data_IF_673503794699
#
_entry.id   IF_673503794699
#
_cell.length_a   1.000
_cell.length_b   1.000
_cell.length_c   1.000
_cell.angle_alpha   90.00
_cell.angle_beta   90.00
_cell.angle_gamma   90.00
#
_symmetry.space_group_name_H-M   'P 1'
#
loop_
_entity.id
_entity.type
_entity.pdbx_description
1 polymer ?
#
# COMPACT_ATOMS: atom_id res chain seq x y z
N UNK A 1 6.55 30.46 -39.93
CA UNK A 1 6.53 28.83 -39.15
C UNK A 1 8.01 28.52 -38.30
N UNK A 2 9.42 28.95 -38.74
CA UNK A 2 10.34 28.69 -38.44
C UNK A 2 10.49 29.45 -37.01
N UNK A 3 9.94 30.56 -36.41
CA UNK A 3 10.07 31.68 -35.52
C UNK A 3 8.95 30.91 -34.22
N UNK A 4 7.60 29.93 -34.61
CA UNK A 4 6.74 29.20 -34.47
C UNK A 4 7.31 28.74 -33.64
N UNK A 5 7.88 27.29 -34.44
CA UNK A 5 8.75 26.27 -34.01
C UNK A 5 9.93 26.60 -33.23
N UNK A 6 11.08 27.32 -32.83
CA UNK A 6 11.81 27.79 -32.30
C UNK A 6 11.26 28.45 -30.73
N UNK A 7 9.75 28.96 -30.85
CA UNK A 7 9.10 29.26 -29.70
C UNK A 7 8.69 27.96 -29.01
N UNK A 8 7.87 27.33 -29.81
CA UNK A 8 7.42 25.93 -29.22
C UNK A 8 8.53 24.84 -28.50
N UNK A 9 9.87 25.13 -29.23
CA UNK A 9 10.89 23.74 -28.73
C UNK A 9 11.38 24.63 -27.40
N UNK A 10 11.49 26.05 -27.37
CA UNK A 10 11.87 26.50 -26.08
C UNK A 10 11.01 26.43 -24.63
N UNK A 11 9.96 26.67 -25.38
CA UNK A 11 8.63 26.62 -24.30
C UNK A 11 8.60 24.80 -23.87
N UNK A 12 8.57 23.88 -24.70
CA UNK A 12 9.20 22.15 -24.24
C UNK A 12 10.84 21.94 -23.58
N UNK A 13 11.42 22.75 -24.20
CA UNK A 13 12.88 22.45 -22.99
C UNK A 13 12.67 23.31 -21.54
N UNK A 14 11.45 24.13 -21.53
CA UNK A 14 11.63 24.95 -20.28
C UNK A 14 10.76 23.71 -19.43
N UNK A 15 10.17 23.74 -19.97
CA UNK A 15 8.93 22.43 -19.59
C UNK A 15 9.74 21.30 -18.88
N UNK A 16 10.31 20.75 -19.64
CA UNK A 16 11.55 19.48 -19.12
C UNK A 16 12.54 19.70 -18.12
N UNK A 17 13.02 21.11 -17.67
CA UNK A 17 13.71 21.52 -16.77
C UNK A 17 12.53 21.32 -15.76
N UNK A 18 11.69 21.44 -15.46
CA UNK A 18 11.25 20.86 -13.92
C UNK A 18 10.49 19.94 -14.31
N UNK A 19 10.30 19.11 -14.90
CA UNK A 19 9.87 17.79 -14.90
C UNK A 19 10.89 16.74 -14.59
N UNK A 20 12.32 16.70 -14.89
CA UNK A 20 13.32 16.58 -14.56
C UNK A 20 13.42 16.27 -13.07
N UNK A 21 12.75 17.12 -12.32
CA UNK A 21 13.04 17.49 -10.92
C UNK A 21 12.28 16.40 -10.30
N UNK A 22 10.77 16.29 -10.90
CA UNK A 22 9.77 15.02 -10.20
C UNK A 22 10.68 13.51 -10.78
N UNK A 23 11.35 13.64 -11.86
CA UNK A 23 11.53 11.99 -12.65
C UNK A 23 12.87 11.60 -11.91
N UNK A 24 13.79 12.60 -11.61
CA UNK A 24 14.72 12.10 -10.68
C UNK A 24 13.86 11.43 -9.05
N UNK A 25 13.64 12.43 -8.11
CA UNK A 25 13.15 12.25 -6.66
C UNK A 25 12.33 10.73 -7.08
N UNK A 26 11.48 10.65 -8.37
CA UNK A 26 10.63 9.08 -8.47
C UNK A 26 11.46 8.18 -8.68
N UNK A 27 13.21 8.15 -9.73
CA UNK A 27 14.15 7.04 -9.48
C UNK A 27 14.22 6.86 -8.03
N UNK A 28 14.56 7.42 -7.12
CA UNK A 28 15.31 7.18 -5.93
C UNK A 28 13.90 6.80 -5.27
N UNK A 29 12.26 7.14 -5.23
CA UNK A 29 11.34 6.33 -4.69
C UNK A 29 11.02 4.99 -5.25
N UNK A 30 10.89 4.96 -6.55
CA UNK A 30 11.01 3.58 -7.11
C UNK A 30 12.21 2.50 -6.86
N UNK A 31 13.37 2.94 -6.78
CA UNK A 31 14.42 2.20 -6.66
C UNK A 31 14.36 1.62 -5.06
N UNK A 32 14.45 2.83 -4.01
CA UNK A 32 13.82 2.16 -3.05
C UNK A 32 12.69 1.29 -2.60
N UNK A 33 11.75 1.36 -3.35
CA UNK A 33 10.25 0.61 -3.49
C UNK A 33 10.69 -0.64 -3.84
N UNK A 34 11.55 -0.76 -5.28
CA UNK A 34 11.87 -1.66 -5.48
C UNK A 34 13.04 -2.87 -4.61
N UNK A 35 13.84 -2.44 -4.03
CA UNK A 35 14.62 -2.99 -2.78
C UNK A 35 13.65 -3.42 -2.41
N UNK A 36 13.00 -2.60 -1.48
CA UNK A 36 11.99 -3.12 -0.16
C UNK A 36 11.05 -4.48 -0.75
N UNK A 37 10.71 -4.43 -1.50
CA UNK A 37 10.04 -5.85 -2.53
C UNK A 37 10.93 -6.60 -2.41
N UNK A 38 12.33 -6.71 -3.08
CA UNK A 38 13.02 -7.74 -2.92
C UNK A 38 13.29 -8.39 -2.08
N UNK A 39 13.57 -7.42 -0.71
CA UNK A 39 14.45 -8.08 0.16
C UNK A 39 13.25 -8.81 0.86
N UNK A 40 13.68 -9.93 1.94
CA UNK A 40 13.29 -10.89 2.26
C UNK A 40 12.76 -10.01 4.22
N UNK A 41 13.53 -9.55 4.42
CA UNK A 41 12.72 -8.61 5.68
C UNK A 41 13.69 -7.39 5.84
N UNK A 42 12.22 -6.34 6.01
CA UNK A 42 12.55 -5.15 5.93
C UNK A 42 12.92 -4.51 7.83
N UNK A 43 13.56 -5.80 8.48
CA UNK A 43 12.95 -5.57 9.51
C UNK A 43 14.49 -4.39 9.97
N UNK A 44 15.15 -4.14 9.72
CA UNK A 44 16.79 -3.06 9.96
C UNK A 44 16.44 -2.35 9.41
N UNK A 45 16.15 -1.88 8.45
CA UNK A 45 15.87 -0.73 7.62
C UNK A 45 14.01 0.02 8.67
N UNK A 46 13.25 -0.27 9.25
CA UNK A 46 12.65 -0.12 10.34
C UNK A 46 13.17 -0.14 11.36
N UNK A 47 14.31 -0.53 11.77
CA UNK A 47 14.86 -0.34 12.96
C UNK A 47 15.77 0.91 13.04
N UNK A 48 16.48 0.87 11.76
CA UNK A 48 17.43 2.23 11.36
C UNK A 48 16.11 3.36 11.40
N UNK A 49 14.88 3.24 10.44
CA UNK A 49 13.65 4.91 10.68
C UNK A 49 13.47 4.67 12.34
N UNK A 50 13.40 4.50 12.41
CA UNK A 50 13.02 3.99 14.95
C UNK A 50 14.06 4.99 15.23
N UNK A 51 15.29 4.69 14.96
CA UNK A 51 16.47 5.11 15.44
C UNK A 51 16.67 6.77 14.86
N UNK A 52 16.33 6.62 14.15
CA UNK A 52 16.41 8.09 12.97
C UNK A 52 15.47 9.12 13.74
N UNK A 53 14.37 8.74 14.02
CA UNK A 53 13.12 9.28 14.21
C UNK A 53 13.27 9.73 16.64
N UNK A 54 14.18 9.00 16.91
CA UNK A 54 14.22 8.87 18.33
C UNK A 54 15.30 9.93 18.60
N UNK A 55 16.42 10.08 17.50
CA UNK A 55 17.14 10.95 17.80
C UNK A 55 16.72 12.57 17.06
N UNK A 56 15.99 12.79 16.14
CA UNK A 56 15.23 13.70 15.69
C UNK A 56 14.26 14.37 16.80
N UNK A 57 13.57 12.69 17.52
CA UNK A 57 12.73 14.14 18.34
C UNK A 57 13.51 14.41 19.87
N UNK A 58 14.54 13.74 19.83
CA UNK A 58 15.60 13.75 21.23
C UNK A 58 16.03 15.12 21.26
N UNK A 59 16.53 15.82 19.85
CA UNK A 59 16.83 16.74 19.54
C UNK A 59 16.48 17.77 19.65
N UNK A 60 14.75 17.59 19.04
CA UNK A 60 14.03 18.82 18.95
C UNK A 60 13.92 19.76 20.69
N UNK A 61 14.41 18.52 21.68
CA UNK A 61 13.54 18.78 22.50
C UNK A 61 14.75 18.84 23.87
N UNK A 62 15.85 18.35 23.65
CA UNK A 62 17.51 18.31 24.04
C UNK A 62 18.30 18.77 23.34
N UNK A 63 18.58 20.36 22.91
CA UNK A 63 19.68 20.80 22.76
C UNK A 63 20.94 20.15 22.90
N UNK A 64 21.56 19.99 21.88
CA UNK A 64 23.25 19.46 21.52
C UNK A 64 23.84 19.84 22.90
N UNK A 65 24.57 19.43 24.01
CA UNK A 65 25.52 20.29 25.39
C UNK A 65 24.50 20.92 25.92
N UNK A 66 23.46 21.31 26.33
CA UNK A 66 22.61 21.97 26.68
C UNK A 66 22.82 21.17 28.64
N UNK A 67 22.66 21.67 29.19
CA UNK A 67 21.89 21.60 30.87
C UNK A 67 21.16 20.76 31.10
N UNK A 68 20.66 19.95 31.84
CA UNK A 68 19.32 19.19 32.12
C UNK A 68 18.37 19.95 32.49
N UNK A 69 18.78 21.35 33.34
CA UNK A 69 17.44 22.41 33.52
C UNK A 69 17.22 23.33 32.51
N UNK A 70 17.38 23.00 31.14
CA UNK A 70 17.20 23.44 30.13
C UNK A 70 16.16 22.92 28.90
N UNK A 71 16.29 21.74 29.01
CA UNK A 71 15.74 20.33 28.66
C UNK A 71 14.11 20.62 28.47
N UNK A 72 13.57 20.29 27.62
CA UNK A 72 11.99 20.34 27.49
C UNK A 72 11.62 18.63 27.63
N UNK A 73 11.32 18.35 29.04
CA UNK A 73 11.31 17.07 29.44
C UNK A 73 9.68 16.69 29.64
N UNK A 74 8.73 17.66 29.43
CA UNK A 74 7.89 17.80 28.98
C UNK A 74 7.06 17.36 27.39
N UNK A 75 7.30 18.20 26.71
CA UNK A 75 7.33 18.24 25.29
C UNK A 75 8.04 16.91 24.62
N UNK A 76 9.04 16.37 25.16
CA UNK A 76 9.87 15.51 24.87
C UNK A 76 8.56 14.21 24.98
N UNK A 77 8.43 14.20 26.25
CA UNK A 77 7.29 12.99 27.27
C UNK A 77 5.96 13.12 26.10
N UNK A 78 5.55 13.71 25.78
CA UNK A 78 4.14 14.10 24.53
C UNK A 78 4.47 13.65 23.37
N UNK A 79 5.81 13.74 23.02
CA UNK A 79 6.46 13.41 21.47
C UNK A 79 6.18 12.00 21.78
N UNK A 80 6.63 11.52 22.50
CA UNK A 80 7.59 9.68 22.42
C UNK A 80 6.12 9.49 22.89
N UNK A 81 4.99 9.69 23.63
CA UNK A 81 3.89 9.27 23.88
C UNK A 81 3.01 9.04 22.68
N UNK A 82 2.93 10.57 21.59
CA UNK A 82 2.73 10.59 20.38
C UNK A 82 2.85 9.55 19.55
N UNK A 83 4.12 9.59 19.03
CA UNK A 83 4.87 8.77 18.19
C UNK A 83 5.14 7.30 18.54
N UNK A 84 5.72 7.22 19.68
CA UNK A 84 6.34 5.54 20.11
C UNK A 84 5.00 5.14 20.88
N UNK A 85 4.23 6.06 21.11
CA UNK A 85 2.98 4.90 21.88
C UNK A 85 3.41 4.68 23.90
N UNK A 86 5.08 5.25 24.06
CA UNK A 86 5.74 4.94 25.12
C UNK A 86 5.55 5.89 26.27
N UNK A 87 4.75 5.75 27.43
CA UNK A 87 5.15 6.60 28.49
C UNK A 87 5.97 6.60 29.31
N UNK A 88 7.14 7.20 28.99
CA UNK A 88 8.83 7.16 29.96
C UNK A 88 8.69 8.21 31.06
N UNK A 89 9.66 7.86 31.98
CA UNK A 89 9.24 8.76 33.10
C UNK A 89 10.67 9.62 32.57
N UNK A 90 11.14 10.60 31.25
CA UNK A 90 11.75 11.55 30.86
C UNK A 90 12.22 12.52 32.53
N UNK A 91 11.25 12.95 32.99
CA UNK A 91 11.29 13.51 33.76
C UNK A 91 12.28 13.30 35.14
N UNK A 92 11.83 11.95 34.90
CA UNK A 92 12.84 11.30 36.48
C UNK A 92 14.47 11.13 36.04
N UNK A 93 14.29 10.87 34.66
CA UNK A 93 16.01 10.61 34.07
C UNK A 93 16.94 12.07 34.23
N UNK A 94 16.29 13.13 33.72
CA UNK A 94 16.70 14.41 33.49
C UNK A 94 16.52 14.80 35.04
N UNK A 95 16.79 14.64 36.03
CA UNK A 95 17.18 14.63 37.01
C UNK A 95 18.26 13.93 38.08
N UNK A 96 18.48 13.11 37.21
CA UNK A 96 19.97 11.77 37.24
C UNK A 96 21.55 13.07 37.40
N UNK A 97 22.12 12.61 38.42
CA UNK A 97 23.62 13.28 38.00
C UNK A 97 24.12 12.80 37.39
N UNK A 98 24.65 13.57 36.36
CA UNK A 98 25.70 13.62 35.10
C UNK A 98 25.15 12.87 34.24
N UNK A 99 23.53 13.13 33.95
CA UNK A 99 22.99 12.31 33.11
C UNK A 99 23.25 13.17 31.33
N UNK A 100 23.21 12.64 30.24
CA UNK A 100 23.86 13.31 28.55
C UNK A 100 22.48 12.68 28.02
N UNK A 101 22.58 13.79 27.24
CA UNK A 101 21.66 13.63 26.06
C UNK A 101 21.72 12.13 25.41
N UNK A 102 22.77 11.23 25.19
CA UNK A 102 23.22 10.28 24.55
C UNK A 102 22.51 9.21 25.41
N UNK A 103 22.59 9.50 26.58
CA UNK A 103 21.89 8.66 27.79
C UNK A 103 20.65 8.17 27.44
N UNK A 104 19.42 9.15 27.42
CA UNK A 104 18.28 9.36 26.83
C UNK A 104 17.96 9.19 25.66
N UNK A 105 18.86 8.96 24.81
CA UNK A 105 18.64 8.55 23.53
C UNK A 105 18.47 6.97 23.82
N UNK A 106 19.77 6.68 24.76
CA UNK A 106 19.83 4.74 24.71
C UNK A 106 18.74 4.16 25.34
N UNK A 107 18.53 5.20 26.41
CA UNK A 107 17.35 4.81 26.95
C UNK A 107 15.55 4.50 26.17
N UNK A 108 15.59 5.65 25.23
CA UNK A 108 14.26 5.64 24.63
C UNK A 108 14.37 4.39 23.86
N UNK A 109 15.36 4.22 22.83
CA UNK A 109 15.94 3.39 22.21
C UNK A 109 15.39 1.81 22.81
N UNK A 110 16.36 1.78 23.33
CA UNK A 110 16.04 0.14 24.54
C UNK A 110 14.44 -0.27 24.73
N UNK A 111 14.00 1.00 25.48
CA UNK A 111 12.67 0.43 25.52
C UNK A 111 11.60 0.27 24.16
N UNK A 112 11.72 1.52 23.26
CA UNK A 112 11.21 1.48 21.65
C UNK A 112 11.71 -0.48 21.37
N UNK A 113 12.76 -0.82 21.55
CA UNK A 113 13.52 -2.40 20.59
C UNK A 113 12.60 -3.33 21.93
N UNK A 114 12.62 -2.99 23.07
CA UNK A 114 11.87 -3.85 24.60
C UNK A 114 10.36 -4.40 23.84
N UNK A 115 9.70 -3.19 23.39
CA UNK A 115 8.22 -3.10 23.47
C UNK A 115 7.97 -3.34 21.80
N UNK A 116 8.65 -3.83 20.17
CA UNK A 116 8.92 -4.26 19.71
C UNK A 116 9.16 -5.75 19.61
N UNK A 117 10.26 -5.98 20.40
CA UNK A 117 10.39 -7.92 21.27
C UNK A 117 9.39 -8.36 21.32
N UNK A 118 8.34 -8.00 22.33
CA UNK A 118 7.38 -7.78 22.72
C UNK A 118 6.29 -8.34 21.94
N UNK A 119 6.19 -7.57 21.03
CA UNK A 119 5.21 -7.69 19.84
C UNK A 119 5.92 -9.05 19.03
N UNK A 120 7.15 -9.24 18.62
CA UNK A 120 7.47 -10.04 17.60
C UNK A 120 6.81 -11.38 18.35
N UNK A 121 7.12 -11.15 20.02
CA UNK A 121 7.40 -12.40 20.63
C UNK A 121 6.07 -13.21 20.83
N UNK A 122 4.84 -11.79 20.45
CA UNK A 122 3.51 -12.11 20.51
C UNK A 122 2.71 -13.06 19.44
N UNK A 123 2.97 -12.21 18.57
CA UNK A 123 2.55 -12.70 17.20
C UNK A 123 3.21 -13.51 16.17
N UNK A 124 4.71 -13.62 16.57
CA UNK A 124 5.57 -14.38 15.66
C UNK A 124 6.43 -13.87 14.78
N UNK A 125 7.54 -13.90 14.07
CA UNK A 125 8.40 -13.26 13.18
C UNK A 125 8.36 -13.32 11.73
N UNK A 126 7.32 -14.08 11.64
CA UNK A 126 6.68 -14.23 10.17
C UNK A 126 5.70 -12.95 9.68
N UNK A 127 4.82 -12.89 11.16
CA UNK A 127 3.45 -11.86 10.69
C UNK A 127 4.33 -10.83 10.77
N UNK A 128 5.28 -10.84 11.86
CA UNK A 128 5.79 -8.66 12.05
C UNK A 128 6.52 -8.97 10.87
N UNK A 129 7.03 -9.60 9.96
CA UNK A 129 7.78 -8.97 8.60
C UNK A 129 6.69 -8.70 7.80
N UNK A 130 5.43 -9.75 7.67
CA UNK A 130 4.30 -9.35 6.96
C UNK A 130 4.15 -7.77 7.46
N UNK A 131 3.59 -7.91 8.47
CA UNK A 131 3.37 -6.26 8.80
C UNK A 131 4.36 -5.14 8.61
N UNK A 132 5.57 -5.41 8.81
CA UNK A 132 6.36 -3.93 8.42
C UNK A 132 6.62 -3.94 6.57
N UNK A 133 6.48 -4.89 6.42
CA UNK A 133 6.79 -4.75 4.76
C UNK A 133 5.31 -3.79 4.41
N UNK A 134 4.72 -4.09 4.81
CA UNK A 134 3.37 -4.06 4.20
C UNK A 134 3.13 -2.78 4.33
N UNK A 135 3.61 -2.18 5.98
CA UNK A 135 3.04 -0.59 6.04
C UNK A 135 3.69 0.24 5.55
N UNK A 136 5.34 -0.64 5.37
CA UNK A 136 6.51 0.76 4.95
C UNK A 136 6.65 1.15 3.43
N UNK A 137 5.64 -0.24 2.77
CA UNK A 137 5.14 0.08 1.45
C UNK A 137 4.02 1.00 1.37
N UNK A 138 2.89 0.77 1.72
CA UNK A 138 1.80 1.39 1.66
C UNK A 138 2.07 2.60 2.01
N UNK A 139 3.04 3.00 3.13
CA UNK A 139 2.95 4.31 3.41
C UNK A 139 3.89 5.25 2.31
N UNK A 140 5.00 4.31 1.77
CA UNK A 140 5.78 5.13 0.99
C UNK A 140 4.80 5.50 0.05
N UNK A 141 3.87 4.54 -0.24
CA UNK A 141 3.09 5.07 -1.93
C UNK A 141 1.99 5.77 -1.47
N UNK A 142 1.71 5.72 -0.08
CA UNK A 142 0.48 7.30 0.28
C UNK A 142 1.26 8.73 0.05
N UNK A 143 2.78 8.67 0.65
CA UNK A 143 3.48 9.87 1.17
C UNK A 143 4.00 10.76 0.00
N UNK A 144 4.60 9.59 -0.98
CA UNK A 144 4.99 9.57 -2.54
C UNK A 144 3.60 10.57 -3.75
N UNK A 145 2.13 9.83 -3.45
CA UNK A 145 1.32 10.56 -4.08
C UNK A 145 1.26 11.60 -4.19
N UNK A 146 1.36 12.24 -2.49
CA UNK A 146 0.66 13.43 -2.23
C UNK A 146 1.92 14.60 -2.69
N UNK A 147 3.41 13.51 -2.19
CA UNK A 147 4.51 14.60 -2.95
C UNK A 147 4.15 15.07 -4.20
N UNK A 148 3.68 13.94 -5.13
CA UNK A 148 3.46 14.50 -6.27
C UNK A 148 2.35 15.57 -6.65
N UNK A 149 1.34 16.05 -6.03
CA UNK A 149 0.60 16.62 -5.75
C UNK A 149 1.54 18.01 -5.33
N UNK A 150 1.76 17.72 -4.56
CA UNK A 150 2.73 19.21 -3.98
C UNK A 150 3.62 19.90 -4.84
N UNK A 151 4.30 19.08 -5.42
CA UNK A 151 5.39 19.32 -6.63
C UNK A 151 4.54 19.96 -7.93
N UNK A 152 2.75 19.28 -8.03
CA UNK A 152 2.02 20.01 -8.86
C UNK A 152 1.91 22.10 -8.78
N UNK A 153 1.20 21.29 -7.35
CA UNK A 153 0.98 22.95 -6.85
C UNK A 153 2.15 23.58 -7.22
N UNK A 154 3.48 23.29 -6.75
CA UNK A 154 4.56 24.38 -6.64
C UNK A 154 4.83 24.98 -7.76
N UNK A 155 4.91 24.11 -8.86
CA UNK A 155 4.89 24.62 -10.07
C UNK A 155 4.06 25.03 -10.61
N UNK A 156 2.56 25.20 -10.40
CA UNK A 156 1.74 26.03 -10.73
C UNK A 156 1.78 27.30 -10.25
N UNK A 157 2.60 27.92 -8.67
CA UNK A 157 2.66 29.14 -7.97
C UNK A 157 4.35 29.80 -8.19
N UNK A 158 5.36 28.38 -8.67
CA UNK A 158 6.77 29.08 -8.31
C UNK A 158 6.61 30.23 -9.80
N UNK A 159 6.36 30.01 -10.44
CA UNK A 159 6.77 31.62 -11.40
C UNK A 159 6.22 32.82 -11.36
N UNK A 160 5.33 33.19 -10.28
CA UNK A 160 5.05 34.37 -9.43
C UNK A 160 6.60 34.57 -8.75
N UNK A 161 7.48 34.30 -8.34
CA UNK A 161 8.69 34.44 -7.95
C UNK A 161 9.45 34.98 -9.01
N UNK A 162 9.25 34.82 -10.05
CA UNK A 162 9.74 35.67 -10.79
C UNK A 162 9.75 37.29 -11.32
N UNK A 163 8.79 37.27 -10.40
CA UNK A 163 8.27 39.22 -9.86
C UNK A 163 9.16 39.76 -8.64
N UNK A 164 9.77 38.84 -7.97
CA UNK A 164 10.51 39.33 -7.12
C UNK A 164 12.38 38.96 -7.82
N UNK A 165 12.35 38.85 -8.60
CA UNK A 165 13.71 38.93 -9.62
C UNK A 165 14.68 38.01 -9.18
N UNK A 166 13.80 36.65 -8.62
CA UNK A 166 14.05 35.26 -8.55
C UNK A 166 14.23 34.58 -9.59
N UNK A 167 14.96 33.80 -9.83
CA UNK A 167 15.35 32.70 -11.07
C UNK A 167 14.34 31.89 -10.57
N UNK A 168 12.66 31.40 -11.36
CA UNK A 168 11.72 30.33 -10.93
C UNK A 168 12.27 29.25 -11.05
N UNK A 169 12.93 28.15 -11.75
CA UNK A 169 13.76 27.33 -12.06
C UNK A 169 14.44 26.82 -10.61
N UNK A 170 15.10 27.68 -10.19
CA UNK A 170 16.00 27.59 -9.03
C UNK A 170 15.60 27.65 -7.92
N UNK A 171 14.55 28.17 -7.70
CA UNK A 171 13.61 28.30 -6.52
C UNK A 171 12.85 26.99 -6.29
N UNK A 172 12.65 26.23 -7.68
CA UNK A 172 11.58 25.29 -7.73
C UNK A 172 12.39 23.80 -7.12
N UNK A 173 13.45 23.76 -7.53
CA UNK A 173 14.88 22.89 -7.43
C UNK A 173 14.81 22.95 -5.92
N UNK A 174 14.74 24.05 -5.48
CA UNK A 174 15.26 24.34 -3.72
C UNK A 174 13.95 24.11 -2.92
N UNK A 175 12.74 24.31 -3.54
CA UNK A 175 11.71 23.74 -2.40
C UNK A 175 11.40 22.76 -2.74
N UNK A 176 11.23 22.06 -4.13
CA UNK A 176 11.42 20.86 -4.31
C UNK A 176 12.02 19.59 -3.50
N UNK A 177 13.60 19.91 -3.34
CA UNK A 177 14.19 19.57 -2.88
C UNK A 177 13.55 19.21 -1.16
N UNK A 178 13.37 20.79 -0.24
CA UNK A 178 12.92 20.22 0.95
C UNK A 178 11.77 19.78 1.06
N UNK A 179 10.95 19.49 0.34
CA UNK A 179 9.28 19.17 0.36
C UNK A 179 9.97 17.57 -0.02
N UNK A 180 11.12 17.44 -0.33
CA UNK A 180 11.08 15.62 -0.28
C UNK A 180 11.85 15.69 0.43
N UNK A 181 12.95 16.05 1.19
CA UNK A 181 13.41 15.97 2.84
C UNK A 181 12.19 15.74 3.68
N UNK A 182 11.32 16.45 3.58
CA UNK A 182 10.42 16.33 4.42
C UNK A 182 9.20 15.34 4.32
N UNK A 183 9.18 14.84 3.27
CA UNK A 183 8.22 13.81 2.44
C UNK A 183 9.27 12.12 3.83
N UNK A 184 10.46 12.60 3.30
CA UNK A 184 11.05 11.41 3.66
C UNK A 184 11.20 11.31 5.22
N UNK A 185 11.40 12.27 6.13
CA UNK A 185 11.10 12.89 7.43
C UNK A 185 9.78 12.18 7.93
N UNK A 186 9.10 12.83 7.31
CA UNK A 186 7.50 12.15 7.31
C UNK A 186 6.96 10.38 7.10
N UNK A 187 7.76 9.67 6.51
CA UNK A 187 7.71 8.55 5.62
C UNK A 187 8.42 7.51 7.47
N UNK A 188 9.94 8.11 7.77
CA UNK A 188 9.89 7.46 9.21
C UNK A 188 9.48 7.69 10.11
N UNK A 189 8.81 8.49 10.41
CA UNK A 189 8.06 9.16 11.63
C UNK A 189 6.57 8.09 11.18
N UNK A 190 5.97 8.06 10.35
CA UNK A 190 4.82 7.39 10.25
C UNK A 190 4.63 5.64 10.37
N UNK A 191 5.83 5.45 9.21
CA UNK A 191 6.26 3.71 10.01
C UNK A 191 6.48 3.50 11.16
N UNK A 192 7.50 4.14 12.00
CA UNK A 192 7.67 4.08 13.00
C UNK A 192 6.38 4.30 13.90
N UNK A 193 5.45 5.57 14.08
CA UNK A 193 3.93 5.46 14.54
C UNK A 193 3.23 4.26 14.42
N UNK A 194 3.21 4.05 13.32
CA UNK A 194 1.88 2.83 13.15
C UNK A 194 2.86 1.78 13.25
N UNK A 195 4.00 1.47 13.43
CA UNK A 195 4.27 -0.22 13.84
C UNK A 195 4.58 -0.22 15.38
N UNK A 196 5.06 1.17 16.20
CA UNK A 196 4.78 0.91 17.30
C UNK A 196 3.05 1.02 18.25
N UNK A 197 2.20 1.28 16.97
CA UNK A 197 1.00 1.57 17.74
C UNK A 197 0.14 0.10 17.35
N UNK A 198 0.86 -0.57 16.00
CA UNK A 198 -0.63 -1.51 15.63
C UNK A 198 -0.48 -3.00 16.52
N UNK A 199 -1.73 -2.98 16.57
CA UNK A 199 -2.42 -4.34 17.29
C UNK A 199 -3.00 -5.62 16.13
N UNK A 200 -2.86 -6.60 16.48
CA UNK A 200 -3.23 -7.55 15.71
C UNK A 200 -4.37 -8.06 16.34
N UNK A 201 -5.39 -7.79 15.93
CA UNK A 201 -6.99 -8.50 16.16
C UNK A 201 -6.99 -9.31 15.39
N UNK A 202 -6.84 -10.92 16.61
CA UNK A 202 -7.47 -11.89 15.26
C UNK A 202 -8.71 -12.14 15.51
N UNK A 203 -9.60 -12.17 14.56
CA UNK A 203 -10.68 -11.90 13.98
C UNK A 203 -11.29 -13.60 14.60
N UNK A 204 -12.51 -13.50 15.53
CA UNK A 204 -13.25 -14.72 15.59
C UNK A 204 -13.15 -15.38 14.42
N UNK A 205 -13.04 -16.89 14.40
CA UNK A 205 -13.74 -17.39 13.27
C UNK A 205 -14.54 -16.90 13.02
N UNK A 206 -14.99 -17.02 11.62
CA UNK A 206 -16.67 -17.02 11.11
C UNK A 206 -16.87 -17.90 11.68
N UNK A 207 -18.67 -16.93 11.98
CA UNK A 207 -19.85 -18.23 12.66
C UNK A 207 -20.11 -19.07 11.73
N UNK A 208 -19.79 -20.51 11.87
CA UNK A 208 -20.45 -21.19 11.69
C UNK A 208 -21.47 -21.69 10.95
N UNK A 209 -21.11 -21.72 9.55
CA UNK A 209 -21.91 -21.58 8.00
C UNK A 209 -23.55 -22.04 9.15
N UNK A 210 -24.32 -21.06 9.35
CA UNK A 210 -25.92 -21.31 9.67
C UNK A 210 -25.91 -22.82 8.62
N UNK A 211 -26.04 -23.59 8.55
CA UNK A 211 -26.87 -24.38 7.51
C UNK A 211 -28.30 -23.78 7.15
N UNK A 212 -28.29 -23.52 6.54
CA UNK A 212 -30.06 -22.63 6.24
C UNK A 212 -31.00 -23.65 5.89
N UNK A 213 -31.92 -23.92 6.69
CA UNK A 213 -32.81 -24.97 6.01
C UNK A 213 -32.97 -24.91 4.71
N UNK A 214 -32.82 -25.99 4.28
CA UNK A 214 -33.36 -26.53 2.80
C UNK A 214 -34.47 -25.50 2.16
N UNK A 215 -34.29 -24.54 1.62
CA UNK A 215 -35.65 -23.80 1.35
C UNK A 215 -36.36 -23.97 -0.31
N UNK A 216 -37.36 -25.31 -0.15
CA UNK A 216 -38.14 -25.23 -0.97
C UNK A 216 -38.88 -23.94 -1.43
N UNK A 217 -38.25 -23.80 -3.08
CA UNK A 217 -39.24 -22.63 -3.65
C UNK A 217 -40.30 -23.52 -4.42
N UNK A 218 -41.71 -23.29 -4.22
CA UNK A 218 -42.80 -24.01 -4.95
C UNK A 218 -43.70 -22.26 -5.65
N UNK A 219 -43.47 -22.79 -6.58
CA UNK A 219 -43.80 -21.79 -7.78
C UNK A 219 -45.58 -22.24 -8.65
N UNK A 220 -46.89 -22.87 -8.03
CA UNK A 220 -48.02 -23.32 -8.49
C UNK A 220 -48.83 -22.25 -9.07
N UNK A 221 -48.61 -22.83 -10.62
CA UNK A 221 -48.96 -21.84 -12.06
C UNK A 221 -50.15 -22.24 -11.73
N UNK A 222 -51.76 -20.48 -11.25
CA UNK A 222 -52.85 -20.61 -11.04
C UNK A 222 -53.71 -21.37 -12.26
N UNK A 223 -53.07 -21.79 -13.70
CA UNK A 223 -53.70 -21.95 -14.40
C UNK A 223 -53.89 -23.58 -14.41
N UNK A 224 -52.85 -24.20 -14.27
CA UNK A 224 -52.41 -25.39 -14.86
C UNK A 224 -52.97 -25.86 -13.54
N UNK A 225 -52.41 -25.45 -12.43
CA UNK A 225 -52.21 -25.87 -10.72
C UNK A 225 -50.99 -26.96 -10.67
N UNK A 226 -49.91 -27.06 -11.48
CA UNK A 226 -48.85 -27.24 -11.59
C UNK A 226 -47.71 -27.04 -10.78
N UNK A 227 -46.35 -27.29 -10.20
CA UNK A 227 -45.55 -26.63 -9.43
C UNK A 227 -44.17 -26.90 -10.27
N UNK A 228 -43.97 -25.57 -11.23
CA UNK A 228 -42.74 -25.61 -11.76
C UNK A 228 -41.52 -25.48 -11.29
N UNK A 229 -41.57 -25.50 -9.77
CA UNK A 229 -39.93 -26.49 -9.23
C UNK A 229 -40.10 -27.65 -8.42
N UNK A 230 -41.17 -28.38 -9.13
CA UNK A 230 -41.23 -29.48 -8.87
C UNK A 230 -40.36 -30.65 -9.59
N UNK A 231 -39.24 -30.19 -9.37
CA UNK A 231 -38.22 -31.14 -9.82
C UNK A 231 -38.19 -32.46 -9.60
N UNK A 232 -38.29 -33.36 -10.53
CA UNK A 232 -38.33 -34.54 -10.38
C UNK A 232 -37.05 -35.21 -9.21
N UNK A 233 -37.05 -36.39 -8.49
CA UNK A 233 -35.76 -36.40 -7.10
C UNK A 233 -34.07 -37.03 -8.21
N UNK A 234 -34.60 -36.67 -9.89
CA UNK A 234 -33.12 -37.45 -10.48
C UNK A 234 -32.48 -36.52 -11.01
N UNK A 235 -32.42 -35.13 -10.90
CA UNK A 235 -31.65 -34.08 -10.87
C UNK A 235 -31.24 -33.05 -9.83
N UNK A 236 -31.17 -33.97 -8.41
CA UNK A 236 -30.23 -32.79 -7.82
C UNK A 236 -28.13 -33.01 -7.76
N UNK A 237 -28.11 -32.07 -9.03
CA UNK A 237 -26.56 -31.96 -8.80
C UNK A 237 -26.68 -30.55 -8.00
N UNK A 238 -25.31 -31.03 -6.99
CA UNK A 238 -25.44 -29.40 -6.17
C UNK A 238 -24.72 -28.51 -7.62
N UNK A 239 -25.24 -26.96 -7.48
CA UNK A 239 -24.75 -26.12 -7.94
C UNK A 239 -24.15 -25.08 -6.70
N UNK A 240 -22.55 -25.81 -6.61
CA UNK A 240 -21.56 -25.24 -5.92
C UNK A 240 -20.08 -24.86 -7.08
N UNK A 241 -20.98 -23.91 -8.03
CA UNK A 241 -19.76 -22.47 -8.31
C UNK A 241 -19.98 -21.56 -9.23
N UNK A 242 -20.04 -20.28 -8.50
CA UNK A 242 -20.52 -19.17 -8.98
C UNK A 242 -20.30 -18.54 -10.22
N UNK A 243 -21.30 -17.84 -10.71
CA UNK A 243 -21.04 -17.16 -11.67
C UNK A 243 -22.17 -16.86 -12.72
N UNK A 244 -22.69 -15.60 -12.59
CA UNK A 244 -23.00 -14.50 -13.20
C UNK A 244 -23.76 -15.11 -14.85
N UNK A 245 -24.93 -15.24 -15.44
CA UNK A 245 -25.83 -14.49 -16.58
C UNK A 245 -25.65 -15.71 -17.65
N UNK A 246 -26.44 -15.37 -18.27
CA UNK A 246 -27.21 -16.06 -19.46
C UNK A 246 -27.01 -17.78 -19.67
N UNK A 247 -28.44 -18.57 -19.28
CA UNK A 247 -28.69 -19.32 -19.68
C UNK A 247 -28.83 -20.07 -21.34
N UNK A 248 -27.39 -20.53 -21.67
CA UNK A 248 -27.27 -21.40 -22.73
C UNK A 248 -26.37 -22.78 -22.31
N UNK A 249 -27.39 -24.28 -22.40
CA UNK A 249 -26.75 -24.97 -21.87
C UNK A 249 -25.02 -25.20 -22.04
N UNK A 250 -24.28 -25.33 -21.36
CA UNK A 250 -22.64 -26.13 -21.58
C UNK A 250 -23.05 -27.36 -22.10
N UNK A 251 -23.01 -27.84 -22.89
CA UNK A 251 -22.74 -29.41 -23.24
C UNK A 251 -21.61 -30.04 -22.40
N UNK A 252 -21.97 -31.06 -21.60
CA UNK A 252 -20.82 -31.61 -21.03
C UNK A 252 -19.20 -31.69 -22.12
N UNK A 253 -17.83 -31.77 -21.80
CA UNK A 253 -16.99 -31.60 -22.28
C UNK A 253 -16.61 -32.96 -23.10
N UNK A 254 -17.07 -34.18 -22.53
CA UNK A 254 -17.49 -35.48 -22.44
C UNK A 254 -18.76 -35.85 -23.85
N UNK A 255 -19.27 -34.93 -24.27
CA UNK A 255 -20.10 -35.31 -25.04
C UNK A 255 -20.07 -34.63 -26.66
N UNK A 256 -19.19 -34.09 -26.74
CA UNK A 256 -18.38 -33.32 -28.07
C UNK A 256 -18.07 -33.59 -29.11
N UNK A 257 -18.74 -33.68 -30.29
CA UNK A 257 -17.74 -34.65 -31.27
C UNK A 257 -16.73 -33.52 -31.98
N UNK A 258 -15.28 -34.43 -31.86
CA UNK A 258 -14.69 -33.49 -32.73
C UNK A 258 -14.67 -33.06 -33.95
N UNK A 259 -15.40 -34.16 -34.70
CA UNK A 259 -15.59 -33.55 -36.32
C UNK A 259 -16.62 -33.38 -36.71
N UNK A 260 -17.67 -32.85 -35.68
CA UNK A 260 -19.11 -32.10 -35.80
C UNK A 260 -19.66 -30.72 -34.91
N UNK A 261 -18.99 -29.55 -35.51
CA UNK A 261 -18.73 -28.29 -34.89
C UNK A 261 -20.16 -27.75 -34.27
N UNK A 262 -21.45 -28.55 -35.04
CA UNK A 262 -22.82 -27.95 -34.00
C UNK A 262 -22.97 -28.68 -32.99
N UNK A 263 -22.28 -30.00 -32.16
CA UNK A 263 -22.19 -30.44 -31.38
C UNK A 263 -21.53 -29.88 -29.92
N UNK A 264 -21.18 -29.10 -30.22
CA UNK A 264 -19.60 -28.16 -29.56
C UNK A 264 -20.53 -27.19 -28.38
N UNK A 265 -21.46 -26.48 -28.74
CA UNK A 265 -22.09 -25.57 -27.95
C UNK A 265 -21.65 -24.55 -27.98
N UNK A 266 -21.47 -24.01 -26.26
CA UNK A 266 -20.59 -22.53 -26.43
C UNK A 266 -19.29 -23.08 -25.35
N UNK A 267 -18.42 -22.49 -26.75
CA UNK A 267 -16.73 -22.82 -26.13
C UNK A 267 -16.36 -21.56 -25.89
N UNK A 268 -15.49 -21.74 -24.68
CA UNK A 268 -14.97 -20.23 -24.10
C UNK A 268 -13.51 -20.36 -24.97
N UNK A 269 -13.68 -18.83 -25.25
CA UNK A 269 -12.21 -18.56 -26.03
C UNK A 269 -10.80 -19.13 -25.56
N UNK A 270 -10.73 -18.97 -24.59
CA UNK A 270 -9.36 -19.95 -24.05
C UNK A 270 -9.17 -21.19 -23.48
N UNK A 271 -10.64 -21.73 -23.77
CA UNK A 271 -10.68 -23.56 -23.26
C UNK A 271 -9.83 -23.95 -24.87
N UNK A 272 -9.65 -25.27 -24.31
CA UNK A 272 -9.00 -26.42 -25.69
C UNK A 272 -9.98 -26.36 -26.51
N UNK A 273 -9.70 -25.96 -28.17
CA UNK A 273 -10.45 -26.58 -29.20
C UNK A 273 -10.93 -28.17 -28.74
N UNK A 274 -12.35 -28.58 -29.15
CA UNK A 274 -12.49 -29.66 -28.93
C UNK A 274 -12.62 -30.21 -30.41
N UNK A 275 -12.25 -29.69 -31.38
CA UNK A 275 -11.53 -30.59 -32.47
C UNK A 275 -10.19 -31.22 -32.54
N UNK A 276 -9.56 -31.73 -30.96
CA UNK A 276 -8.46 -32.07 -30.91
C UNK A 276 -7.12 -31.70 -31.08
N UNK A 277 -6.97 -30.26 -31.92
CA UNK A 277 -6.20 -29.62 -32.00
C UNK A 277 -4.84 -29.27 -30.98
N UNK A 278 -5.38 -29.60 -29.83
CA UNK A 278 -4.49 -29.00 -28.71
C UNK A 278 -4.06 -27.12 -28.44
N UNK A 279 -5.17 -26.70 -29.27
CA UNK A 279 -4.45 -25.64 -29.31
C UNK A 279 -6.43 -24.74 -28.66
N UNK A 280 -5.95 -23.71 -28.12
CA UNK A 280 -7.07 -22.84 -27.39
C UNK A 280 -8.18 -22.24 -28.68
N UNK A 281 -9.30 -22.09 -28.26
CA UNK A 281 -10.56 -21.91 -29.00
C UNK A 281 -10.51 -21.09 -29.87
N UNK A 282 -9.77 -19.66 -29.11
CA UNK A 282 -9.51 -18.48 -30.07
C UNK A 282 -8.47 -18.63 -31.13
N UNK A 283 -7.62 -19.64 -30.94
CA UNK A 283 -6.41 -19.82 -32.63
C UNK A 283 -6.85 -20.74 -33.06
N UNK A 284 -7.81 -21.63 -32.91
CA UNK A 284 -8.55 -22.45 -33.25
C UNK A 284 -9.84 -21.83 -34.14
N UNK A 285 -10.90 -22.75 -34.75
CA UNK A 285 -12.12 -22.04 -34.91
C UNK A 285 -12.60 -21.38 -34.47
N UNK A 286 -12.57 -20.88 -33.07
CA UNK A 286 -12.74 -19.62 -32.70
C UNK A 286 -12.20 -18.53 -33.04
N UNK A 287 -11.60 -18.43 -34.40
CA UNK A 287 -10.54 -16.92 -35.17
C UNK A 287 -11.49 -16.71 -35.56
N UNK A 288 -12.41 -16.83 -36.15
CA UNK A 288 -13.73 -16.27 -37.54
C UNK A 288 -15.58 -16.43 -36.92
N UNK A 289 -15.46 -16.49 -35.46
CA UNK A 289 -16.50 -16.52 -34.78
C UNK A 289 -16.22 -15.00 -33.95
#
# INVERSE_FOLDING_TARGET
QQKVEARNFDIRKNLLKFDNVSNDQRKVIFDRRIELMRDETVAETVAEMRRDVIDDLVAKHIPEKAYPEQWDTAGLKEDLQRVLALDLPVDAWAKEEGIADEEIIARVERRADEHMAAKVAQWGPDVIRYVEKSIVLQTLDHLWREQLVMLEHLRQVIGLRGYGQRDPLNEYKSEAFTLFEAMTANLREAVTSQLMRVEIVQSPPPPEAIELPFMQASHIDPSTGEDEFAMSDAQLVPALAGGNGNGAARAAAADRNPKDPTSWGKVGRNEACPCGSGKKFKHCHGRYA
#
